data_IF_255099477043
#
_entry.id   IF_255099477043
#
_cell.length_a   1.000
_cell.length_b   1.000
_cell.length_c   1.000
_cell.angle_alpha   90.00
_cell.angle_beta   90.00
_cell.angle_gamma   90.00
#
_symmetry.space_group_name_H-M   'P 1'
#
loop_
_entity.id
_entity.type
_entity.pdbx_description
1 polymer ?
#
# COMPACT_ATOMS: atom_id res chain seq x y z
N UNK A 1 14.02 -1.84 1.03
CA UNK A 1 13.53 -1.67 -0.38
C UNK A 1 12.42 -0.68 -0.59
N UNK A 2 11.55 -0.62 0.01
CA UNK A 2 10.43 0.22 0.33
C UNK A 2 10.55 1.18 1.68
N UNK A 3 11.80 1.59 2.54
CA UNK A 3 12.10 2.68 3.20
C UNK A 3 13.22 3.62 2.39
N UNK A 4 13.02 3.50 0.72
CA UNK A 4 13.39 4.81 -0.06
C UNK A 4 12.14 5.70 -0.27
N UNK A 5 12.69 7.09 -0.29
CA UNK A 5 11.59 8.14 -0.21
C UNK A 5 10.79 7.86 -1.34
N UNK A 6 9.49 8.26 -0.50
CA UNK A 6 8.39 8.23 -1.52
C UNK A 6 8.50 9.52 -1.73
N UNK A 7 8.71 10.24 -3.60
CA UNK A 7 8.91 11.40 -3.72
C UNK A 7 7.16 12.11 -4.22
N UNK A 8 6.58 11.12 -4.22
CA UNK A 8 5.22 11.46 -4.47
C UNK A 8 4.73 12.36 -3.10
N UNK A 9 3.80 13.41 -4.06
CA UNK A 9 3.43 14.60 -2.81
C UNK A 9 1.56 13.96 -2.41
N UNK A 10 0.78 13.12 -2.88
CA UNK A 10 -0.31 12.27 -2.45
C UNK A 10 -0.48 11.52 -1.56
N UNK A 11 -1.21 11.49 -0.51
CA UNK A 11 -1.92 9.89 0.11
C UNK A 11 -1.80 9.17 -1.28
N UNK A 12 -2.83 9.23 -2.18
CA UNK A 12 -3.28 8.42 -3.13
C UNK A 12 -1.71 8.37 -4.39
N UNK A 13 -1.02 9.20 -4.79
CA UNK A 13 -0.08 8.93 -5.37
C UNK A 13 1.04 7.92 -4.86
N UNK A 14 1.46 7.53 -3.55
CA UNK A 14 2.03 7.42 -2.35
C UNK A 14 1.82 5.62 -2.33
N UNK A 15 0.27 5.28 -2.31
CA UNK A 15 0.11 4.59 -2.01
C UNK A 15 0.15 3.70 -3.42
N UNK A 16 -0.35 4.29 -4.68
CA UNK A 16 -0.25 3.62 -5.68
C UNK A 16 1.52 3.59 -6.46
N UNK A 17 2.13 4.40 -5.69
CA UNK A 17 3.78 3.84 -5.96
C UNK A 17 4.11 2.39 -4.92
N UNK A 18 3.07 2.46 -4.11
CA UNK A 18 3.93 1.34 -2.73
C UNK A 18 3.54 0.16 -3.75
N UNK A 19 2.09 0.34 -3.81
CA UNK A 19 1.42 -1.07 -4.32
C UNK A 19 2.07 -1.21 -6.14
N UNK A 20 2.69 -0.24 -6.77
CA UNK A 20 3.63 -0.18 -8.25
C UNK A 20 4.81 -1.81 -7.48
N UNK A 21 5.16 -1.75 -6.48
CA UNK A 21 6.41 -2.67 -6.05
C UNK A 21 6.06 -3.97 -5.77
N UNK A 22 4.42 -4.33 -5.47
CA UNK A 22 4.49 -5.61 -5.66
C UNK A 22 3.16 -6.47 -6.59
N UNK A 23 2.95 -5.57 -8.14
CA UNK A 23 2.58 -5.94 -9.23
C UNK A 23 3.47 -5.82 -10.22
N UNK A 24 3.10 -6.29 -11.21
CA UNK A 24 3.15 -6.15 -12.34
C UNK A 24 3.05 -4.71 -13.39
N UNK A 25 1.40 -4.01 -12.66
CA UNK A 25 1.00 -2.73 -13.09
C UNK A 25 2.25 -1.81 -13.22
N UNK A 26 1.66 -1.32 -14.04
CA UNK A 26 2.85 0.05 -14.30
C UNK A 26 1.43 1.44 -13.07
N UNK A 27 2.57 2.11 -12.49
CA UNK A 27 2.04 2.80 -11.36
C UNK A 27 0.76 3.95 -12.36
N UNK A 28 0.99 4.20 -13.86
CA UNK A 28 -0.81 4.61 -14.63
C UNK A 28 -1.54 3.75 -14.64
N UNK A 29 -1.70 2.26 -14.07
CA UNK A 29 -2.39 1.67 -14.13
C UNK A 29 -2.83 1.04 -13.34
N UNK A 30 -2.63 1.84 -11.88
CA UNK A 30 -3.22 1.44 -10.69
C UNK A 30 -3.61 2.73 -9.99
N UNK A 31 -5.21 2.05 -9.97
CA UNK A 31 -6.06 4.07 -9.21
C UNK A 31 -6.17 3.19 -7.49
N UNK A 32 -6.92 4.18 -6.96
CA UNK A 32 -7.70 3.69 -5.41
C UNK A 32 -8.07 2.30 -5.53
N UNK A 33 -8.68 1.84 -6.47
CA UNK A 33 -10.05 0.75 -6.50
C UNK A 33 -8.92 -0.76 -6.64
N UNK A 34 -7.28 -0.26 -6.81
CA UNK A 34 -6.89 -1.69 -6.99
C UNK A 34 -6.91 -2.71 -5.75
N UNK A 35 -6.96 -3.86 -6.31
CA UNK A 35 -7.35 -5.25 -5.62
C UNK A 35 -6.23 -5.38 -4.46
N UNK A 36 -6.31 -5.31 -3.23
CA UNK A 36 -5.22 -6.19 -2.80
C UNK A 36 -4.77 -7.47 -2.87
N UNK A 37 -6.30 -8.19 -3.08
CA UNK A 37 -5.67 -9.63 -2.87
C UNK A 37 -5.86 -10.64 -4.23
N UNK A 38 -5.75 -10.14 -5.14
CA UNK A 38 -6.01 -10.38 -6.87
C UNK A 38 -4.75 -9.87 -7.55
N UNK A 39 -4.56 -8.24 -7.54
CA UNK A 39 -3.77 -8.00 -8.25
C UNK A 39 -2.60 -7.47 -8.00
N UNK A 40 -1.79 -8.40 -6.76
CA UNK A 40 -0.60 -8.38 -6.07
C UNK A 40 0.81 -9.78 -6.16
N UNK A 41 1.44 -9.58 -6.66
CA UNK A 41 2.28 -10.68 -7.66
C UNK A 41 3.13 -11.38 -6.66
N UNK A 42 2.93 -10.74 -5.22
CA UNK A 42 3.72 -11.49 -4.21
C UNK A 42 3.17 -12.49 -3.23
N UNK A 43 3.67 -13.33 -2.09
CA UNK A 43 2.90 -13.85 -1.16
C UNK A 43 2.06 -12.61 -0.14
N UNK A 44 1.39 -13.32 0.38
CA UNK A 44 0.51 -12.34 0.91
C UNK A 44 0.87 -11.74 2.07
N UNK A 45 1.06 -12.44 2.81
CA UNK A 45 1.67 -12.61 4.11
C UNK A 45 2.97 -11.25 4.01
N UNK A 46 3.86 -11.34 3.23
CA UNK A 46 4.98 -10.80 3.02
C UNK A 46 4.42 -9.09 2.16
N UNK A 47 3.61 -9.20 1.67
CA UNK A 47 2.86 -8.04 1.16
C UNK A 47 2.18 -7.19 2.04
N UNK A 48 1.45 -7.72 3.16
CA UNK A 48 1.04 -7.14 4.42
C UNK A 48 2.27 -6.48 5.40
N UNK A 49 2.99 -7.15 5.60
CA UNK A 49 3.99 -7.15 6.04
C UNK A 49 5.04 -5.92 5.72
N UNK A 50 5.04 -5.39 4.87
CA UNK A 50 6.10 -4.72 3.88
C UNK A 50 4.76 -3.37 3.92
N UNK A 51 3.75 -3.16 3.52
CA UNK A 51 2.64 -2.27 3.60
C UNK A 51 2.89 -2.04 5.24
N UNK A 52 2.82 -2.43 6.42
CA UNK A 52 2.21 -2.34 7.75
C UNK A 52 3.81 -1.46 7.56
N UNK A 53 4.41 -1.93 7.69
CA UNK A 53 6.38 -0.97 7.50
C UNK A 53 6.19 0.45 6.76
N UNK A 54 5.66 0.32 6.04
CA UNK A 54 5.37 1.23 4.67
C UNK A 54 4.67 2.88 5.53
N UNK A 55 3.58 1.96 5.53
CA UNK A 55 2.25 2.85 6.18
C UNK A 55 3.17 3.75 7.66
N UNK A 56 3.58 2.45 8.71
CA UNK A 56 4.07 3.13 9.50
C UNK A 56 5.22 4.50 9.25
N UNK A 57 6.24 4.15 8.24
CA UNK A 57 7.16 4.82 8.38
C UNK A 57 6.91 6.30 7.04
N UNK A 58 6.01 6.07 5.92
CA UNK A 58 5.53 7.32 5.22
C UNK A 58 4.58 8.33 5.67
N UNK A 59 3.60 7.24 6.77
CA UNK A 59 2.54 7.93 7.15
C UNK A 59 2.26 8.41 8.45
N UNK A 60 3.16 7.43 9.38
CA UNK A 60 3.07 7.61 10.84
C UNK A 60 2.08 6.56 11.60
N UNK A 61 1.46 5.87 10.53
CA UNK A 61 0.20 5.30 11.31
C UNK A 61 1.02 3.88 11.86
N UNK A 62 1.10 3.73 13.00
CA UNK A 62 1.35 2.46 13.61
C UNK A 62 0.36 1.71 13.62
N UNK A 63 0.44 0.60 12.55
CA UNK A 63 -0.08 -0.77 12.19
C UNK A 63 0.87 -1.71 12.07
N UNK A 64 -0.26 -3.05 12.05
CA UNK A 64 0.34 -4.39 11.86
C UNK A 64 -0.14 -5.32 10.88
N UNK A 65 0.65 -6.27 10.33
CA UNK A 65 -0.06 -6.90 9.01
C UNK A 65 -1.35 -7.49 8.89
N UNK A 66 -2.05 -7.74 10.65
CA UNK A 66 -3.46 -8.06 10.88
C UNK A 66 -4.22 -7.61 10.74
N UNK A 67 -4.18 -5.90 10.90
CA UNK A 67 -4.71 -4.74 10.52
C UNK A 67 -5.31 -4.58 9.13
N UNK A 68 -4.58 -4.86 8.53
CA UNK A 68 -4.17 -4.85 7.14
C UNK A 68 -4.92 -6.15 6.20
N UNK A 69 -5.59 -7.05 7.03
CA UNK A 69 -5.87 -8.48 6.52
C UNK A 69 -7.62 -7.86 5.69
N UNK A 70 -8.06 -6.60 6.75
CA UNK A 70 -9.42 -6.89 5.92
C UNK A 70 -9.54 -5.46 5.39
N UNK A 71 -8.39 -5.15 4.94
CA UNK A 71 -8.84 -3.98 3.76
C UNK A 71 -8.42 -4.76 2.05
N UNK A 72 -9.43 -4.40 1.54
CA UNK A 72 -9.56 -5.20 -0.58
C UNK A 72 -8.87 -4.07 -1.52
N UNK A 73 -8.86 -2.52 -0.75
CA UNK A 73 -8.36 -1.64 -1.65
C UNK A 73 -7.46 -0.62 -0.94
N UNK A 74 -6.80 -0.12 -2.37
CA UNK A 74 -5.82 1.22 -1.83
C UNK A 74 -6.55 2.71 -0.90
N UNK A 75 -8.21 2.61 -1.58
CA UNK A 75 -8.88 3.20 -0.72
C UNK A 75 -8.95 2.80 0.77
N UNK A 76 -9.38 1.46 0.96
CA UNK A 76 -9.13 1.28 2.54
C UNK A 76 -8.29 1.70 3.32
N UNK A 77 -6.95 1.51 2.62
CA UNK A 77 -5.70 2.49 3.27
C UNK A 77 -6.04 3.56 3.51
N UNK A 78 -6.47 4.55 2.40
CA UNK A 78 -6.15 5.78 2.31
C UNK A 78 -7.30 5.95 3.46
N UNK A 79 -8.75 5.51 3.69
CA UNK A 79 -9.31 5.69 4.47
C UNK A 79 -8.94 6.50 5.52
N UNK A 80 -8.10 5.07 6.00
CA UNK A 80 -7.61 4.52 7.47
C UNK A 80 -6.37 5.48 7.43
N UNK A 81 -5.65 6.00 7.16
CA UNK A 81 -4.60 7.08 6.91
C UNK A 81 -5.45 8.48 7.40
N UNK A 82 -6.29 8.41 6.68
CA UNK A 82 -7.27 9.87 6.76
C UNK A 82 -8.32 9.72 8.39
N UNK A 83 -8.49 9.21 8.81
CA UNK A 83 -8.78 8.94 10.60
C UNK A 83 -7.94 9.50 11.72
#
# INVERSE_FOLDING_TARGET
MLQEELTEKTTEDKLRRLASFFTSKSFDDIDMSFNLHDDINVDRDYFLEMMAGALTYHFGKNTDASALEKFSTLQDIDNYISE
#
